data_IF_801439886243
#
_entry.id   IF_801439886243
#
_cell.length_a   1.000
_cell.length_b   1.000
_cell.length_c   1.000
_cell.angle_alpha   90.00
_cell.angle_beta   90.00
_cell.angle_gamma   90.00
#
_symmetry.space_group_name_H-M   'P 1'
#
loop_
_entity.id
_entity.type
_entity.pdbx_description
1 polymer ?
#
# COMPACT_ATOMS: atom_id res chain seq x y z
N UNK A 1 3.38 7.52 18.72
CA UNK A 1 1.88 7.66 17.28
C UNK A 1 1.04 6.17 17.25
N UNK A 2 -0.25 6.54 16.97
CA UNK A 2 -1.10 5.89 16.97
C UNK A 2 -1.62 5.42 15.41
N UNK A 3 -1.71 4.08 15.06
CA UNK A 3 -1.46 3.65 13.68
C UNK A 3 -2.86 3.19 13.10
N UNK A 4 -3.43 3.43 12.14
CA UNK A 4 -5.01 3.02 11.91
C UNK A 4 -5.06 2.51 10.71
N UNK A 5 -5.29 1.40 10.69
CA UNK A 5 -5.65 0.34 9.56
C UNK A 5 -7.40 1.05 9.54
N UNK A 6 -7.24 1.96 8.56
CA UNK A 6 -8.83 2.31 8.03
C UNK A 6 -9.48 1.51 6.85
N UNK A 7 -9.76 0.41 7.15
CA UNK A 7 -10.20 -0.45 5.85
C UNK A 7 -11.64 -0.50 5.18
N UNK A 8 -12.36 0.18 5.87
CA UNK A 8 -13.25 1.16 4.84
C UNK A 8 -12.77 2.39 3.98
N UNK A 9 -12.17 2.72 4.05
CA UNK A 9 -11.37 4.10 3.64
C UNK A 9 -10.11 3.95 2.64
N UNK A 10 -9.68 2.66 2.23
CA UNK A 10 -8.39 1.94 2.00
C UNK A 10 -7.52 2.64 2.33
N UNK A 11 -7.25 2.85 3.66
CA UNK A 11 -6.01 3.79 4.17
C UNK A 11 -5.07 3.20 4.95
N UNK A 12 -4.12 3.58 5.45
CA UNK A 12 -3.74 3.87 6.40
C UNK A 12 -3.28 5.28 7.42
N UNK A 13 -3.89 5.62 8.57
CA UNK A 13 -4.02 7.33 8.77
C UNK A 13 -2.90 7.02 10.25
N UNK A 14 -2.00 7.70 10.22
CA UNK A 14 -0.71 8.08 11.74
C UNK A 14 -1.15 9.25 12.24
N UNK A 15 -1.79 9.18 13.48
CA UNK A 15 -2.21 10.26 14.67
C UNK A 15 -0.95 10.17 15.75
N UNK A 16 -0.76 11.72 16.40
CA UNK A 16 -0.21 11.78 17.44
C UNK A 16 -0.44 11.52 18.61
N UNK A 17 -0.35 11.27 19.92
CA UNK A 17 -0.51 10.84 21.00
C UNK A 17 -1.72 10.95 21.54
N UNK A 18 -1.92 12.51 20.95
CA UNK A 18 -2.89 13.38 21.84
C UNK A 18 -4.21 13.08 20.50
N UNK A 19 -4.01 12.26 19.64
CA UNK A 19 -4.95 11.94 18.57
C UNK A 19 -4.86 12.97 17.72
N UNK A 20 -4.03 13.98 17.02
CA UNK A 20 -3.78 14.88 16.34
C UNK A 20 -3.53 14.34 14.79
N UNK A 21 -4.20 14.66 13.61
CA UNK A 21 -3.85 14.01 12.15
C UNK A 21 -2.44 14.60 12.11
N UNK A 22 -1.77 13.52 11.67
CA UNK A 22 -0.19 13.62 11.14
C UNK A 22 -0.18 13.16 9.42
N UNK A 23 -0.64 12.35 8.97
CA UNK A 23 -0.67 11.76 7.40
C UNK A 23 -1.18 10.50 7.50
N UNK A 24 -1.83 10.52 5.95
CA UNK A 24 -2.13 9.22 5.54
C UNK A 24 -1.05 8.82 4.43
N UNK A 25 -1.19 6.47 4.74
CA UNK A 25 -0.26 6.28 3.74
C UNK A 25 -1.62 5.61 3.07
N UNK A 26 -1.08 5.48 1.45
CA UNK A 26 -1.79 4.53 0.58
C UNK A 26 -1.69 3.49 -0.05
N UNK A 27 -0.61 3.10 0.05
CA UNK A 27 0.86 2.24 -0.62
C UNK A 27 1.00 2.61 -1.27
N UNK A 28 2.26 1.94 -1.68
CA UNK A 28 3.13 2.56 -2.20
C UNK A 28 3.96 1.19 -3.72
N UNK A 29 3.71 -0.06 -3.38
CA UNK A 29 3.74 -0.98 -4.06
C UNK A 29 5.46 -1.17 -4.57
N UNK A 30 6.29 -1.13 -3.69
CA UNK A 30 7.94 -0.69 -4.53
C UNK A 30 8.08 -2.56 -4.18
N UNK A 31 9.23 -2.40 -5.06
CA UNK A 31 9.63 -3.81 -4.82
C UNK A 31 10.58 -4.56 -4.16
N UNK A 32 10.13 -5.40 -3.64
CA UNK A 32 10.95 -6.37 -2.04
C UNK A 32 12.00 -6.88 -2.87
N UNK A 33 13.01 -7.22 -2.10
CA UNK A 33 14.63 -7.76 -2.57
C UNK A 33 13.57 -9.56 -3.53
N UNK A 34 12.50 -10.21 -2.98
CA UNK A 34 12.12 -11.35 -3.51
C UNK A 34 11.02 -10.95 -4.58
N UNK A 35 10.98 -9.65 -5.20
CA UNK A 35 10.39 -9.10 -6.10
C UNK A 35 11.53 -9.03 -7.30
N UNK A 36 12.32 -8.51 -6.54
CA UNK A 36 14.29 -7.87 -7.65
C UNK A 36 14.33 -9.32 -7.88
N UNK A 37 14.62 -10.12 -7.15
CA UNK A 37 15.01 -11.72 -7.40
C UNK A 37 13.74 -12.25 -8.25
N UNK A 38 12.90 -12.16 -8.05
CA UNK A 38 11.85 -13.09 -9.53
C UNK A 38 12.01 -12.27 -10.64
N UNK A 39 11.83 -10.99 -10.85
CA UNK A 39 12.19 -10.02 -12.11
C UNK A 39 13.01 -10.28 -12.70
N UNK A 40 14.25 -10.22 -11.94
CA UNK A 40 15.62 -10.70 -12.12
C UNK A 40 15.16 -12.06 -13.05
N UNK A 41 14.78 -13.56 -12.98
CA UNK A 41 14.58 -14.37 -13.25
C UNK A 41 13.53 -14.55 -14.54
N UNK A 42 12.52 -13.48 -14.20
CA UNK A 42 11.74 -12.92 -15.52
C UNK A 42 11.72 -11.86 -16.15
N UNK A 43 12.79 -11.72 -16.88
CA UNK A 43 12.79 -10.17 -17.50
C UNK A 43 11.54 -9.46 -18.31
N UNK A 44 10.98 -10.57 -18.50
CA UNK A 44 9.73 -10.17 -19.64
C UNK A 44 8.24 -9.75 -19.06
N UNK A 45 8.26 -10.72 -17.56
CA UNK A 45 7.31 -9.67 -16.72
C UNK A 45 7.73 -8.70 -16.18
N UNK A 46 9.10 -8.36 -15.99
CA UNK A 46 9.56 -6.85 -15.43
C UNK A 46 9.16 -5.85 -16.49
N UNK A 47 9.77 -6.29 -17.66
CA UNK A 47 9.14 -5.05 -18.76
C UNK A 47 7.84 -4.49 -18.82
N UNK A 48 7.05 -5.95 -19.16
CA UNK A 48 5.10 -5.45 -19.00
C UNK A 48 4.97 -4.77 -17.76
N UNK A 49 5.49 -5.25 -16.60
CA UNK A 49 5.25 -4.11 -15.04
C UNK A 49 5.56 -2.80 -15.47
N UNK A 50 6.86 -2.66 -16.14
CA UNK A 50 7.42 -1.31 -16.28
C UNK A 50 6.72 -0.36 -17.36
N UNK A 51 5.79 -1.01 -18.44
CA UNK A 51 4.72 -0.08 -19.64
C UNK A 51 3.46 -0.12 -18.58
N UNK A 52 3.27 -1.11 -17.64
CA UNK A 52 1.79 -1.17 -17.59
C UNK A 52 1.63 0.18 -16.62
N UNK A 53 0.25 0.63 -16.88
CA UNK A 53 -0.67 1.58 -16.19
C UNK A 53 -0.76 1.34 -14.26
N UNK A 54 -0.53 1.27 -13.75
CA UNK A 54 -0.23 1.10 -12.17
C UNK A 54 -0.79 2.05 -11.55
N UNK A 55 -1.33 3.19 -11.88
CA UNK A 55 -2.03 4.18 -11.35
C UNK A 55 -2.87 5.07 -12.63
N UNK A 56 -3.85 4.29 -12.72
CA UNK A 56 -5.16 4.22 -13.89
C UNK A 56 -5.90 5.27 -13.50
N UNK A 57 -6.22 6.37 -14.14
CA UNK A 57 -7.32 7.41 -13.78
C UNK A 57 -8.66 6.56 -14.46
N UNK A 58 -9.49 6.63 -13.41
CA UNK A 58 -10.88 6.18 -13.43
C UNK A 58 -12.05 7.18 -13.84
N UNK A 59 -13.34 6.52 -14.72
CA UNK A 59 -14.56 7.06 -14.79
C UNK A 59 -14.80 8.00 -13.95
N UNK A 60 -15.76 8.85 -14.00
CA UNK A 60 -16.03 9.79 -12.59
C UNK A 60 -17.14 9.05 -11.58
N UNK A 61 -17.92 7.63 -11.96
CA UNK A 61 -18.62 6.78 -11.37
C UNK A 61 -18.17 6.02 -10.61
N UNK A 62 -16.72 5.72 -10.60
CA UNK A 62 -15.28 4.84 -10.24
C UNK A 62 -15.29 5.73 -9.18
N UNK A 63 -15.56 6.24 -7.98
CA UNK A 63 -15.12 7.83 -6.98
C UNK A 63 -14.56 7.06 -5.69
N UNK A 64 -15.36 6.10 -4.91
CA UNK A 64 -15.24 5.70 -3.53
C UNK A 64 -13.65 4.88 -3.56
N UNK A 65 -13.02 5.06 -2.00
CA UNK A 65 -11.71 4.83 -1.73
C UNK A 65 -11.50 3.54 -2.26
N UNK A 66 -12.49 2.70 -2.27
CA UNK A 66 -12.97 0.94 -2.59
C UNK A 66 -12.34 0.96 -4.23
N UNK A 67 -13.19 1.77 -4.75
CA UNK A 67 -13.36 1.48 -6.46
C UNK A 67 -11.46 2.16 -6.79
N UNK A 68 -11.01 3.46 -6.56
CA UNK A 68 -9.66 3.67 -6.54
C UNK A 68 -8.36 2.70 -6.74
N UNK A 69 -8.98 1.52 -4.96
CA UNK A 69 -7.59 1.12 -4.74
C UNK A 69 -7.60 -0.43 -5.21
N UNK A 70 -8.99 -0.59 -5.86
CA UNK A 70 -9.42 -1.59 -6.40
C UNK A 70 -8.40 -1.98 -8.16
N UNK A 71 -8.51 -0.89 -8.87
CA UNK A 71 -8.02 -0.61 -9.81
C UNK A 71 -6.34 0.23 -9.22
N UNK A 72 -5.89 0.24 -8.65
CA UNK A 72 -4.67 1.41 -8.43
C UNK A 72 -4.06 0.14 -7.54
N UNK A 73 -2.80 -0.25 -8.14
CA UNK A 73 -2.08 -1.78 -7.63
C UNK A 73 -0.67 -1.02 -6.47
N UNK A 74 -0.66 0.53 -6.62
CA UNK A 74 0.59 0.96 -5.47
C UNK A 74 -0.63 0.68 -4.46
N UNK A 75 -2.22 0.96 -4.61
CA UNK A 75 -2.72 1.23 -3.49
C UNK A 75 -3.19 0.38 -1.96
N UNK A 76 -3.23 0.28 -1.06
CA UNK A 76 -3.88 -0.87 -0.48
C UNK A 76 -5.22 -1.29 -0.76
N UNK A 77 -5.85 -2.51 -0.56
CA UNK A 77 -7.27 -3.03 -1.19
C UNK A 77 -7.40 -3.77 0.23
N UNK A 78 -8.04 -3.17 1.15
CA UNK A 78 -8.06 -4.13 2.38
C UNK A 78 -7.40 -4.15 3.49
N UNK A 79 -7.08 -3.04 3.86
CA UNK A 79 -5.85 -3.19 4.99
C UNK A 79 -6.55 -3.25 5.81
N UNK A 80 -6.25 -4.61 7.04
CA UNK A 80 -7.15 -5.21 7.93
C UNK A 80 -6.03 -5.08 9.51
N UNK A 81 -4.45 -4.90 9.50
CA UNK A 81 -3.88 -4.96 10.76
C UNK A 81 -2.71 -4.28 10.15
N UNK A 82 -1.69 -3.57 10.98
CA UNK A 82 -0.37 -2.66 11.43
C UNK A 82 0.11 -3.33 12.36
N UNK A 83 1.17 -3.59 12.62
CA UNK A 83 1.97 -3.68 13.61
C UNK A 83 3.26 -2.78 13.42
N UNK A 84 4.15 -2.66 14.50
CA UNK A 84 5.29 -2.18 14.91
C UNK A 84 6.70 -3.13 14.99
N UNK A 85 7.66 -3.38 14.63
CA UNK A 85 8.41 -3.66 15.21
C UNK A 85 9.35 -2.97 15.98
N UNK A 86 10.60 -3.42 17.22
CA UNK A 86 11.30 -3.10 18.09
C UNK A 86 12.48 -2.01 17.23
N UNK A 87 12.39 -1.63 15.88
CA UNK A 87 13.29 -0.75 15.31
C UNK A 87 12.14 0.45 14.47
N UNK A 88 10.83 0.46 14.96
CA UNK A 88 9.66 1.33 14.53
C UNK A 88 9.45 1.24 13.39
N UNK A 89 9.54 0.16 12.51
CA UNK A 89 9.17 -0.14 11.03
C UNK A 89 7.77 -0.56 11.13
N UNK A 90 6.82 0.23 10.52
CA UNK A 90 5.21 -0.23 10.02
C UNK A 90 4.86 -1.05 9.50
N UNK A 91 4.58 -2.12 9.62
CA UNK A 91 4.09 -3.39 8.66
C UNK A 91 2.63 -3.38 8.69
N UNK A 92 2.41 -3.23 7.35
CA UNK A 92 0.72 -2.62 7.15
C UNK A 92 0.18 -3.96 5.68
N UNK A 93 -0.39 -5.21 6.85
CA UNK A 93 -1.00 -6.12 5.78
C UNK A 93 -2.42 -6.27 5.18
N UNK A 94 -2.56 -6.27 4.16
CA UNK A 94 -3.88 -6.11 3.46
C UNK A 94 -4.69 -7.15 2.90
N UNK A 95 -5.81 -7.76 2.75
CA UNK A 95 -6.66 -8.82 2.22
C UNK A 95 -6.65 -8.94 1.08
N UNK A 96 -6.71 -8.20 0.21
CA UNK A 96 -7.12 -8.16 -1.33
C UNK A 96 -6.00 -8.05 -2.22
N UNK A 97 -5.21 -8.17 -1.85
CA UNK A 97 -3.81 -7.83 -2.61
C UNK A 97 -2.71 -9.20 -2.16
N UNK A 98 -3.04 -9.81 -1.19
CA UNK A 98 -2.24 -10.91 -0.59
C UNK A 98 -0.65 -10.55 -0.49
N UNK A 99 -0.58 -8.89 -0.10
CA UNK A 99 0.75 -8.47 0.26
C UNK A 99 0.79 -7.98 1.60
N UNK A 100 2.19 -7.47 1.90
CA UNK A 100 2.05 -6.61 3.11
C UNK A 100 2.72 -5.36 2.99
N UNK A 101 2.76 -4.17 3.12
CA UNK A 101 4.05 -2.75 2.56
C UNK A 101 4.69 -2.87 4.35
N UNK A 102 5.94 -2.27 4.10
CA UNK A 102 6.84 -1.99 5.30
C UNK A 102 7.12 -0.58 4.91
N UNK A 103 7.05 0.32 6.47
CA UNK A 103 7.71 1.55 6.01
C UNK A 103 8.19 1.52 7.44
N UNK A 104 9.45 2.77 6.94
CA UNK A 104 10.20 3.33 8.02
C UNK A 104 10.09 4.88 7.75
N UNK A 105 9.97 5.21 8.96
CA UNK A 105 10.57 6.83 9.28
C UNK A 105 11.66 7.06 8.37
N UNK A 106 12.49 7.83 7.36
CA UNK A 106 13.60 8.93 6.99
C UNK A 106 13.31 9.74 8.38
#
# INVERSE_FOLDING_TARGET
>A
FIYVADWGNERVQVLGPDGSFQLILRGEATDSKWAEDYFASNPEEKAERDVSNLLPELPAHLNTPYHVSSQTEPYFWGPVSVSLDGKGRLYVAETNRHRFQVYQKR
#
